data_IF_361756899148
#
_entry.id   IF_361756899148
#
_cell.length_a   1.000
_cell.length_b   1.000
_cell.length_c   1.000
_cell.angle_alpha   90.00
_cell.angle_beta   90.00
_cell.angle_gamma   90.00
#
_symmetry.space_group_name_H-M   'P 1'
#
loop_
_entity.id
_entity.type
_entity.pdbx_description
1 polymer ?
#
# COMPACT_ATOMS: atom_id res chain seq x y z
N UNK A 1 2.96 -15.18 10.89
CA UNK A 1 1.34 -13.91 10.98
C UNK A 1 0.85 -13.33 10.27
N UNK A 2 0.20 -13.68 9.18
CA UNK A 2 -0.65 -12.37 8.04
C UNK A 2 -1.70 -11.77 8.51
N UNK A 3 -1.72 -10.64 8.06
CA UNK A 3 -2.80 -9.62 8.44
C UNK A 3 -3.60 -9.74 8.04
N UNK A 4 -4.96 -9.39 7.92
CA UNK A 4 -6.01 -9.25 6.70
C UNK A 4 -5.82 -7.67 5.73
N UNK A 5 -5.76 -7.95 4.66
CA UNK A 5 -5.75 -6.87 3.96
C UNK A 5 -7.27 -6.47 3.27
N UNK A 6 -7.58 -5.33 3.54
CA UNK A 6 -9.00 -4.63 3.52
C UNK A 6 -8.84 -3.48 2.38
N UNK A 7 -9.36 -2.86 1.54
CA UNK A 7 -9.10 -2.05 0.38
C UNK A 7 -10.36 -0.70 0.44
N UNK A 8 -10.28 0.60 0.68
CA UNK A 8 -11.14 1.16 1.24
C UNK A 8 -12.02 1.51 -0.45
N UNK A 9 -12.63 2.07 -0.23
CA UNK A 9 -13.63 2.41 -1.46
C UNK A 9 -12.85 3.21 -2.65
N UNK A 10 -12.03 4.43 -1.41
CA UNK A 10 -11.20 5.70 -2.11
C UNK A 10 -10.18 4.95 -2.51
N UNK A 11 -9.58 4.06 -1.91
CA UNK A 11 -8.08 3.27 -2.59
C UNK A 11 -8.44 2.40 -3.87
N UNK A 12 -9.35 1.83 -4.01
CA UNK A 12 -9.97 0.99 -5.27
C UNK A 12 -10.25 1.96 -6.03
N UNK A 13 -10.77 3.04 -5.87
CA UNK A 13 -10.90 4.45 -7.23
C UNK A 13 -9.23 4.90 -8.56
N UNK A 14 -8.94 5.21 -6.99
CA UNK A 14 -7.59 5.50 -6.88
C UNK A 14 -6.64 4.30 -7.60
N UNK A 15 -6.62 3.38 -8.10
CA UNK A 15 -6.43 2.23 -8.41
C UNK A 15 -6.65 2.16 -9.67
N UNK A 16 -7.84 2.33 -10.42
CA UNK A 16 -8.44 2.67 -11.35
C UNK A 16 -8.00 3.52 -12.05
N UNK A 17 -6.82 4.43 -12.00
CA UNK A 17 -6.60 5.85 -12.27
C UNK A 17 -5.31 5.51 -12.84
N UNK A 18 -4.57 4.53 -12.81
CA UNK A 18 -3.13 4.53 -12.81
C UNK A 18 -2.77 3.24 -13.87
N UNK A 19 -2.25 2.94 -14.20
CA UNK A 19 -1.40 2.28 -15.27
C UNK A 19 -1.57 0.82 -14.79
N UNK A 20 -1.95 0.10 -15.27
CA UNK A 20 -2.28 -1.70 -14.54
C UNK A 20 -1.30 -2.34 -14.32
N UNK A 21 -0.47 -2.25 -14.83
CA UNK A 21 1.49 -2.74 -14.64
C UNK A 21 1.67 -1.84 -12.66
N UNK A 22 1.54 -0.76 -12.95
CA UNK A 22 1.37 -0.26 -11.42
C UNK A 22 0.13 -0.66 -10.44
N UNK A 23 -0.19 -0.81 -10.40
CA UNK A 23 -1.40 -1.76 -10.15
C UNK A 23 -1.44 -3.07 -9.69
N UNK A 24 -0.55 -4.06 -10.48
CA UNK A 24 -0.47 -5.31 -9.89
C UNK A 24 1.05 -5.07 -8.83
N UNK A 25 2.04 -3.97 -9.22
CA UNK A 25 3.07 -3.86 -8.13
C UNK A 25 2.60 -3.46 -6.70
N UNK A 26 1.40 -2.63 -6.99
CA UNK A 26 0.15 -2.40 -5.85
C UNK A 26 0.30 -3.76 -4.98
N UNK A 27 -0.97 -4.17 -5.49
CA UNK A 27 -1.42 -5.31 -4.89
C UNK A 27 -0.25 -6.51 -4.84
N UNK A 28 0.47 -7.24 -5.38
CA UNK A 28 1.80 -7.82 -5.04
C UNK A 28 2.33 -7.35 -3.61
N UNK A 29 2.45 -5.85 -3.20
CA UNK A 29 3.30 -4.99 -2.21
C UNK A 29 2.39 -5.74 -1.33
N UNK A 30 0.93 -5.27 -0.98
CA UNK A 30 0.00 -5.31 -0.28
C UNK A 30 -0.05 -6.89 0.60
N UNK A 31 -0.79 -7.36 -0.72
CA UNK A 31 -0.41 -8.59 0.29
C UNK A 31 0.82 -9.28 0.35
N UNK A 32 1.81 -9.70 0.07
CA UNK A 32 3.16 -9.62 0.43
C UNK A 32 3.34 -9.42 1.61
N UNK A 33 4.57 -8.57 1.36
CA UNK A 33 5.33 -7.92 2.52
C UNK A 33 4.80 -7.11 4.02
N UNK A 34 3.52 -6.34 2.95
CA UNK A 34 2.97 -5.11 3.93
C UNK A 34 1.51 -6.31 4.84
N UNK A 35 1.00 -7.11 4.38
CA UNK A 35 0.18 -7.85 4.99
C UNK A 35 1.14 -8.69 5.69
N UNK A 36 2.23 -9.34 5.68
CA UNK A 36 3.34 -10.21 6.50
C UNK A 36 3.76 -9.31 7.20
N UNK A 37 4.31 -8.36 7.52
CA UNK A 37 5.12 -7.27 8.61
C UNK A 37 4.46 -6.19 8.41
N UNK A 38 3.73 -5.45 8.46
CA UNK A 38 2.95 -4.14 8.08
C UNK A 38 3.49 -2.96 8.72
N UNK A 39 4.30 -3.35 10.51
CA UNK A 39 5.10 -2.17 10.88
C UNK A 39 6.18 -2.20 10.68
N UNK A 40 6.95 -3.01 9.69
CA UNK A 40 8.40 -3.51 9.55
C UNK A 40 8.23 -2.52 7.98
N UNK A 41 7.89 -2.69 7.31
CA UNK A 41 7.89 -2.02 5.98
C UNK A 41 7.09 -0.59 5.95
N UNK A 42 6.11 -0.31 6.80
CA UNK A 42 5.53 1.16 7.32
C UNK A 42 6.16 1.98 8.29
N UNK A 43 6.63 3.52 7.85
CA UNK A 43 6.46 4.61 8.83
C UNK A 43 5.03 4.96 9.46
N UNK A 44 4.88 5.28 10.95
CA UNK A 44 3.94 5.39 11.12
C UNK A 44 4.18 7.36 10.81
N UNK A 45 2.11 7.30 10.33
CA UNK A 45 1.91 8.58 9.84
C UNK A 45 2.02 9.80 11.38
N UNK A 46 2.01 10.71 11.35
CA UNK A 46 1.55 11.89 12.12
C UNK A 46 0.85 12.93 12.03
N UNK A 47 0.22 13.21 12.89
CA UNK A 47 -0.23 14.97 13.31
C UNK A 47 -1.96 14.23 13.29
N UNK A 48 -2.36 14.98 12.57
CA UNK A 48 -4.32 14.49 12.18
C UNK A 48 -4.54 12.90 11.10
N UNK A 49 -3.71 12.30 11.32
CA UNK A 49 -3.55 10.70 10.85
C UNK A 49 -2.73 9.98 11.62
N UNK A 50 -2.57 10.39 12.95
CA UNK A 50 -1.58 9.80 13.80
C UNK A 50 -2.73 7.75 14.20
N UNK A 51 -1.81 7.33 13.88
CA UNK A 51 -2.48 5.67 14.28
C UNK A 51 -2.60 5.01 12.86
N UNK A 52 -2.34 5.52 11.47
CA UNK A 52 -2.42 5.18 10.37
C UNK A 52 -0.84 5.04 9.98
N UNK A 53 -0.52 4.02 8.91
CA UNK A 53 0.99 3.53 8.78
C UNK A 53 1.12 4.25 7.16
N UNK A 54 2.04 4.44 6.74
CA UNK A 54 2.54 4.55 5.10
C UNK A 54 3.39 3.84 4.83
N UNK A 55 3.36 2.84 3.52
CA UNK A 55 4.44 2.17 3.37
C UNK A 55 4.82 2.50 1.62
N UNK A 56 6.00 2.44 1.74
CA UNK A 56 7.06 3.19 0.07
C UNK A 56 7.64 1.94 -0.32
N UNK A 57 6.96 1.22 -1.57
CA UNK A 57 7.96 0.66 -2.27
C UNK A 57 8.53 1.91 -3.22
N UNK A 58 9.79 1.57 -3.45
CA UNK A 58 10.32 2.44 -4.61
C UNK A 58 10.21 2.81 -5.49
N UNK A 59 10.57 4.23 -6.56
CA UNK A 59 9.77 4.70 -7.17
C UNK A 59 9.43 3.67 -8.60
N UNK A 60 8.24 3.78 -8.77
CA UNK A 60 7.75 3.03 -10.28
C UNK A 60 8.45 3.93 -11.49
N UNK A 61 8.82 3.88 -12.17
CA UNK A 61 9.11 4.38 -13.27
C UNK A 61 8.02 4.30 -14.50
N UNK A 62 7.70 4.87 -14.87
CA UNK A 62 6.53 4.82 -16.04
C UNK A 62 7.68 5.43 -17.47
N UNK A 63 8.43 4.59 -17.64
CA UNK A 63 9.35 4.19 -18.87
C UNK A 63 8.05 4.43 -20.43
#
# INVERSE_FOLDING_TARGET
MSHEVVVTSTARRDLQRIPRRIVSAIIESAYGDLAASPRRVGKPLQREIEGLFGARRGAYRSD
#
